data_IF_574138069981
#
_entry.id   IF_574138069981
#
_cell.length_a   1.000
_cell.length_b   1.000
_cell.length_c   1.000
_cell.angle_alpha   90.00
_cell.angle_beta   90.00
_cell.angle_gamma   90.00
#
_symmetry.space_group_name_H-M   'P 1'
#
loop_
_entity.id
_entity.type
_entity.pdbx_description
1 polymer ?
#
# COMPACT_ATOMS: atom_id res chain seq x y z
N UNK A 1 6.44 -9.72 -5.70
CA UNK A 1 6.99 -8.29 -5.12
C UNK A 1 6.61 -8.22 -3.71
N UNK A 2 7.47 -7.96 -2.92
CA UNK A 2 6.97 -7.47 -1.39
C UNK A 2 5.63 -6.49 -1.27
N UNK A 3 5.23 -6.59 -1.11
CA UNK A 3 3.39 -4.99 -0.37
C UNK A 3 3.39 -5.36 1.25
N UNK A 4 3.11 -4.63 1.76
CA UNK A 4 3.54 -3.92 2.67
C UNK A 4 1.72 -3.34 2.59
N UNK A 5 0.68 -3.68 3.69
CA UNK A 5 -0.33 -2.98 3.46
C UNK A 5 -0.20 -1.75 4.99
N UNK A 6 -0.84 -0.74 5.00
CA UNK A 6 -0.75 0.20 5.76
C UNK A 6 -2.06 -0.79 7.37
N UNK A 7 -2.11 0.06 8.17
CA UNK A 7 -3.24 -0.30 9.37
C UNK A 7 -5.19 -0.29 8.71
N UNK A 8 -4.97 0.45 7.81
CA UNK A 8 -6.44 0.82 7.62
C UNK A 8 -6.47 -0.47 6.48
N UNK A 9 -5.62 -0.54 5.85
CA UNK A 9 -6.05 -1.64 4.63
C UNK A 9 -6.57 -3.05 4.89
N UNK A 10 -8.05 -3.56 4.50
CA UNK A 10 -8.10 -4.74 4.56
C UNK A 10 -7.76 -5.97 3.90
N UNK A 11 -7.27 -6.85 5.40
CA UNK A 11 -6.79 -7.97 5.14
C UNK A 11 -6.96 -9.18 3.99
N UNK A 12 -8.68 -9.13 3.50
CA UNK A 12 -8.72 -9.92 2.59
C UNK A 12 -8.62 -9.37 1.55
N UNK A 13 -7.40 -8.15 1.44
CA UNK A 13 -7.85 -8.19 0.26
C UNK A 13 -6.09 -8.95 -0.27
N UNK A 14 -5.31 -9.62 0.25
CA UNK A 14 -4.06 -9.64 0.21
C UNK A 14 -4.06 -11.07 -0.63
N UNK A 15 -5.41 -11.88 -0.47
CA UNK A 15 -5.72 -13.36 -0.96
C UNK A 15 -6.06 -13.14 -2.61
N UNK A 16 -5.99 -11.79 -2.90
CA UNK A 16 -6.35 -11.47 -4.64
C UNK A 16 -4.96 -10.92 -4.61
N UNK A 17 -3.80 -10.94 -4.17
CA UNK A 17 -2.35 -10.59 -4.69
C UNK A 17 -1.05 -12.03 -4.22
N UNK A 18 -2.12 -12.97 -4.78
CA UNK A 18 -1.50 -13.92 -4.19
C UNK A 18 0.04 -14.48 -4.86
N UNK A 19 0.35 -13.88 -6.24
CA UNK A 19 1.78 -13.81 -6.69
C UNK A 19 2.59 -12.48 -6.01
N UNK A 20 2.14 -12.19 -4.88
CA UNK A 20 3.19 -11.54 -4.02
C UNK A 20 3.45 -11.47 -2.96
N UNK A 21 4.30 -11.48 -2.32
CA UNK A 21 4.60 -11.65 -0.60
C UNK A 21 3.96 -10.30 -0.20
N UNK A 22 2.78 -10.28 1.04
CA UNK A 22 2.06 -9.44 1.45
C UNK A 22 2.22 -9.54 2.92
N UNK A 23 2.87 -8.43 3.70
CA UNK A 23 3.05 -8.39 4.99
C UNK A 23 1.93 -7.31 5.11
N UNK A 24 1.59 -7.44 6.62
CA UNK A 24 0.62 -5.97 7.27
C UNK A 24 1.10 -5.51 8.25
N UNK A 25 0.94 -4.21 7.96
CA UNK A 25 2.45 -3.05 9.31
C UNK A 25 1.57 -3.54 10.57
N UNK A 26 0.65 -4.38 10.72
CA UNK A 26 0.54 -4.51 12.39
C UNK A 26 0.99 -6.45 12.52
N UNK A 27 1.04 -6.92 11.90
CA UNK A 27 1.60 -8.24 11.68
C UNK A 27 2.91 -7.89 12.14
N UNK A 28 3.74 -6.73 11.84
CA UNK A 28 5.33 -6.14 11.32
C UNK A 28 5.05 -6.21 12.96
N UNK A 29 4.51 -5.52 13.94
CA UNK A 29 4.57 -4.48 14.86
C UNK A 29 4.22 -3.09 14.75
N UNK A 30 4.17 -2.39 13.55
CA UNK A 30 4.38 -1.43 12.88
C UNK A 30 2.93 -0.36 13.06
N UNK A 31 2.23 -0.74 13.76
CA UNK A 31 1.40 -0.22 14.18
C UNK A 31 1.52 1.35 14.76
N UNK A 32 2.30 1.58 15.80
CA UNK A 32 2.58 3.22 16.00
C UNK A 32 3.71 3.67 15.05
N UNK A 33 4.23 3.16 13.68
CA UNK A 33 5.09 4.37 13.10
C UNK A 33 4.13 5.13 12.44
N UNK A 34 4.38 6.59 12.57
CA UNK A 34 4.40 7.50 12.09
C UNK A 34 4.28 7.34 10.55
N UNK A 35 3.11 7.67 9.67
CA UNK A 35 3.01 7.36 8.12
C UNK A 35 4.96 7.98 7.19
N UNK A 36 5.35 8.70 7.64
CA UNK A 36 6.86 9.03 6.90
C UNK A 36 7.95 7.79 7.97
N UNK A 37 7.83 7.16 8.80
CA UNK A 37 8.51 5.96 9.63
C UNK A 37 8.13 4.88 9.26
N UNK A 38 7.11 4.74 8.68
CA UNK A 38 6.25 3.43 8.08
C UNK A 38 6.89 3.30 6.33
N UNK A 39 7.08 4.30 5.58
CA UNK A 39 7.24 4.56 4.50
C UNK A 39 8.71 4.17 4.32
N UNK A 40 9.83 4.61 5.48
CA UNK A 40 11.18 4.43 5.61
C UNK A 40 11.38 3.08 5.94
N UNK A 41 10.60 2.43 7.10
CA UNK A 41 10.79 1.21 7.61
C UNK A 41 10.55 -0.15 6.25
N UNK A 42 9.38 0.40 5.36
CA UNK A 42 9.11 -0.43 4.51
C UNK A 42 10.17 -0.30 3.56
N UNK A 43 10.73 0.81 3.12
CA UNK A 43 11.88 0.85 2.28
C UNK A 43 12.90 0.51 2.56
N UNK A 44 13.12 0.31 3.47
CA UNK A 44 14.62 -0.23 4.46
C UNK A 44 14.72 -1.84 4.17
N UNK A 45 13.37 -2.41 4.71
CA UNK A 45 13.15 -3.59 4.68
C UNK A 45 13.02 -4.20 3.29
N UNK A 46 13.10 -3.34 2.36
CA UNK A 46 12.85 -3.78 0.45
C UNK A 46 11.67 -4.42 0.47
N UNK A 47 10.57 -3.39 1.22
CA UNK A 47 9.63 -3.68 0.24
C UNK A 47 9.24 -2.40 -0.94
N UNK A 48 8.43 -2.88 -2.26
CA UNK A 48 8.60 -2.25 -3.63
C UNK A 48 7.58 -1.38 -3.68
N UNK A 49 6.43 -1.22 -2.69
CA UNK A 49 5.10 -0.99 -2.77
C UNK A 49 4.21 -0.73 -1.54
N UNK A 50 3.59 0.07 -0.56
CA UNK A 50 2.78 0.22 0.27
C UNK A 50 1.41 0.62 -0.31
N UNK A 51 0.72 -0.43 -0.01
CA UNK A 51 -0.96 0.06 -0.13
C UNK A 51 -1.58 0.48 1.07
N UNK A 52 -2.06 1.52 1.08
CA UNK A 52 -2.68 2.26 2.27
C UNK A 52 -4.08 2.85 1.49
N UNK A 53 -4.87 2.99 2.31
CA UNK A 53 -6.36 3.80 2.77
C UNK A 53 -6.26 5.20 3.08
N UNK A 54 -5.71 5.72 3.83
CA UNK A 54 -4.69 7.07 3.62
C UNK A 54 -4.58 8.42 2.81
N UNK A 55 -5.93 8.75 2.81
CA UNK A 55 -6.16 9.68 1.35
C UNK A 55 -4.83 10.64 1.42
N UNK A 56 -4.24 10.97 3.00
CA UNK A 56 -3.55 12.50 3.28
C UNK A 56 -2.16 12.06 2.92
N UNK A 57 -1.69 10.89 2.83
CA UNK A 57 -0.41 10.52 2.45
C UNK A 57 0.16 11.16 1.36
N UNK A 58 -0.20 10.82 0.46
CA UNK A 58 -0.30 12.10 -0.69
C UNK A 58 0.55 13.45 -0.65
N UNK A 59 -0.44 14.07 0.01
CA UNK A 59 0.07 15.42 0.85
C UNK A 59 0.89 15.80 1.42
N UNK A 60 0.76 14.28 2.65
CA UNK A 60 1.56 14.87 3.88
C UNK A 60 3.34 14.48 3.85
N UNK A 61 3.43 13.09 2.85
CA UNK A 61 4.75 12.97 2.44
C UNK A 61 5.05 13.21 1.11
N UNK A 62 6.51 13.38 0.95
CA UNK A 62 7.51 13.13 -0.58
C UNK A 62 7.84 11.92 -0.27
N UNK A 63 7.58 11.13 -1.73
CA UNK A 63 8.09 10.14 -2.01
C UNK A 63 9.14 9.87 -2.98
N UNK A 64 8.97 10.88 -3.81
CA UNK A 64 10.12 11.86 -4.99
C UNK A 64 11.47 10.78 -4.39
N UNK A 65 12.24 9.88 -5.55
CA UNK A 65 13.39 9.84 -5.16
C UNK A 65 13.70 8.26 -4.19
N UNK A 66 12.19 8.21 -3.50
CA UNK A 66 12.05 6.43 -2.75
C UNK A 66 11.80 5.37 -3.94
N UNK A 67 12.75 4.15 -3.53
CA UNK A 67 12.41 2.83 -4.54
C UNK A 67 10.92 2.52 -3.90
N UNK A 68 10.54 2.95 -3.25
CA UNK A 68 8.53 2.27 -2.59
C UNK A 68 7.89 3.05 -3.43
N UNK A 69 6.87 2.01 -3.82
CA UNK A 69 5.91 2.74 -4.58
C UNK A 69 4.64 2.83 -3.64
N UNK A 70 3.19 3.94 -3.88
CA UNK A 70 2.28 3.81 -3.26
C UNK A 70 1.17 3.73 -3.82
N UNK A 71 0.17 2.59 -3.30
CA UNK A 71 -0.93 2.88 -3.87
C UNK A 71 -2.23 3.47 -2.73
N UNK A 72 -3.06 4.46 -3.08
CA UNK A 72 -3.76 4.42 -2.16
C UNK A 72 -5.48 4.07 -2.52
N UNK A 73 -5.93 3.15 -1.58
CA UNK A 73 -7.01 3.42 -1.88
C UNK A 73 -7.86 4.01 -1.59
N UNK A 74 -9.03 4.66 -2.43
CA UNK A 74 -10.25 5.76 -2.44
C UNK A 74 -11.42 5.24 -1.21
N UNK A 75 -11.32 4.23 -0.53
CA UNK A 75 -12.07 3.29 0.53
C UNK A 75 -11.48 2.51 1.70
N UNK A 76 -11.93 2.66 2.76
CA UNK A 76 -12.01 1.80 3.42
C UNK A 76 -12.44 0.72 3.20
N UNK A 77 -13.65 0.71 2.73
CA UNK A 77 -14.81 -0.46 2.51
C UNK A 77 -14.32 -1.32 2.16
N UNK A 78 -14.62 -2.32 2.90
CA UNK A 78 -13.85 -3.84 1.99
C UNK A 78 -15.46 -4.35 0.72
N UNK A 79 -16.25 -4.84 0.99
CA UNK A 79 -17.46 -4.99 0.14
C UNK A 79 -16.91 -4.08 -1.29
N UNK A 80 -16.72 -2.74 -1.30
CA UNK A 80 -16.42 -2.08 -2.12
C UNK A 80 -15.19 -2.21 -3.02
N UNK A 81 -14.26 -2.44 -2.22
CA UNK A 81 -12.53 -2.72 -2.69
C UNK A 81 -12.55 -4.10 -2.87
N UNK A 82 -13.43 -4.93 -2.62
CA UNK A 82 -13.65 -6.38 -3.09
C UNK A 82 -14.02 -6.38 -4.94
N UNK A 83 -14.82 -4.89 -5.03
CA UNK A 83 -15.52 -5.11 -6.45
C UNK A 83 -14.25 -4.31 -7.39
N UNK A 84 -13.14 -3.99 -6.61
CA UNK A 84 -12.13 -3.19 -8.09
C UNK A 84 -10.89 -4.05 -7.90
N UNK A 85 -10.64 -5.51 -7.13
CA UNK A 85 -9.43 -6.12 -7.05
C UNK A 85 -8.83 -6.61 -8.54
N UNK A 86 -9.24 -6.61 -9.48
CA UNK A 86 -8.58 -6.57 -10.71
C UNK A 86 -8.09 -5.10 -11.13
N UNK A 87 -8.59 -3.68 -11.08
CA UNK A 87 -7.87 -2.98 -11.11
C UNK A 87 -6.73 -2.38 -10.12
N UNK A 88 -7.08 -3.23 -8.93
CA UNK A 88 -5.84 -2.96 -8.26
C UNK A 88 -4.39 -3.74 -8.17
N UNK A 89 -5.01 -5.09 -8.45
CA UNK A 89 -3.57 -6.00 -9.19
C UNK A 89 -3.07 -5.54 -10.27
N UNK A 90 -3.71 -5.06 -11.40
CA UNK A 90 -3.60 -4.49 -12.49
C UNK A 90 -2.52 -3.16 -12.47
N UNK A 91 -2.64 -1.61 -10.93
CA UNK A 91 -2.06 -1.16 -10.23
C UNK A 91 -0.84 -1.56 -10.00
N UNK A 92 -1.09 -2.47 -8.77
CA UNK A 92 0.16 -3.23 -8.38
C UNK A 92 1.70 -3.55 -9.29
N UNK A 93 1.05 -3.94 -10.24
CA UNK A 93 2.18 -4.57 -11.30
C UNK A 93 2.58 -2.94 -12.25
N UNK A 94 1.66 -2.15 -12.29
CA UNK A 94 2.20 -0.78 -13.29
C UNK A 94 2.88 0.00 -12.36
N UNK A 95 2.57 0.44 -11.17
CA UNK A 95 3.13 1.82 -10.70
C UNK A 95 4.57 1.69 -9.97
N UNK A 96 4.80 2.58 -10.53
CA UNK A 96 6.47 3.19 -10.55
C UNK A 96 7.27 3.24 -9.28
N UNK A 97 8.58 2.78 -8.88
CA UNK A 97 9.30 3.63 -7.82
C UNK A 97 9.39 4.94 -7.75
N UNK A 98 8.77 5.41 -5.95
CA UNK A 98 8.48 6.80 -6.03
C UNK A 98 7.65 7.52 -6.18
N UNK A 99 6.57 6.74 -6.88
CA UNK A 99 5.22 7.45 -7.09
C UNK A 99 4.23 7.38 -6.50
N UNK A 100 2.62 7.79 -6.50
CA UNK A 100 1.83 7.83 -5.79
C UNK A 100 0.52 7.22 -7.01
N UNK A 101 0.11 6.26 -7.17
CA UNK A 101 -1.40 6.20 -7.85
C UNK A 101 -2.52 6.09 -7.20
N UNK A 102 -3.60 6.92 -7.10
CA UNK A 102 -4.92 6.20 -6.78
C UNK A 102 -6.03 5.58 -7.17
N UNK A 103 -6.65 4.75 -6.88
CA UNK A 103 -7.55 3.60 -6.92
C UNK A 103 -8.96 4.10 -6.38
N UNK A 104 -10.20 4.94 -7.52
CA UNK A 104 -11.34 5.22 -6.75
C UNK A 104 -12.29 3.91 -6.69
N UNK A 105 -12.61 3.88 -5.78
CA UNK A 105 -13.20 2.45 -5.09
C UNK A 105 -15.01 2.42 -4.71
#
# INVERSE_FOLDING_TARGET
MRILFDQGTPAPLRRYLAEHDVDLAYERGWSKLSNGELLFAAENEGYQLLITTDQNLRYQQDISGRRLAVLILLSTSWPRIQLRVDAIQAAAETVAPGSYKEIPI
#
